data_IF_831977062121
#
_entry.id   IF_831977062121
#
_cell.length_a   1.000
_cell.length_b   1.000
_cell.length_c   1.000
_cell.angle_alpha   90.00
_cell.angle_beta   90.00
_cell.angle_gamma   90.00
#
_symmetry.space_group_name_H-M   'P 1'
#
loop_
_entity.id
_entity.type
_entity.pdbx_description
1 polymer ?
#
# COMPACT_ATOMS: atom_id res chain seq x y z
N UNK A 1 7.74 31.60 -6.21
CA UNK A 1 8.68 30.41 -7.55
C UNK A 1 9.12 28.95 -6.75
N UNK A 2 10.12 29.27 -6.01
CA UNK A 2 10.56 28.24 -5.74
C UNK A 2 9.22 27.34 -4.41
N UNK A 3 8.41 27.71 -4.15
CA UNK A 3 7.73 27.43 -3.20
C UNK A 3 6.64 26.36 -4.63
N UNK A 4 6.62 26.92 -5.54
CA UNK A 4 5.64 25.93 -6.40
C UNK A 4 6.59 24.89 -6.97
N UNK A 5 7.76 24.90 -7.16
CA UNK A 5 8.30 23.89 -7.47
C UNK A 5 8.70 23.12 -6.46
N UNK A 6 8.40 23.27 -5.31
CA UNK A 6 8.66 22.68 -4.19
C UNK A 6 7.12 21.91 -3.70
N UNK A 7 6.15 22.50 -4.05
CA UNK A 7 4.77 21.85 -3.46
C UNK A 7 4.53 20.52 -4.62
N UNK A 8 5.05 21.14 -5.62
CA UNK A 8 5.04 20.02 -6.80
C UNK A 8 6.22 18.35 -6.33
N UNK A 9 7.04 18.76 -6.25
CA UNK A 9 7.76 17.96 -5.56
C UNK A 9 7.29 17.48 -4.45
N UNK A 10 6.85 18.30 -3.79
CA UNK A 10 6.56 17.83 -2.02
C UNK A 10 5.54 16.66 -2.53
N UNK A 11 4.63 16.74 -3.55
CA UNK A 11 3.47 15.81 -3.52
C UNK A 11 3.80 14.65 -4.04
N UNK A 12 4.89 14.58 -5.13
CA UNK A 12 5.66 13.34 -5.18
C UNK A 12 6.26 12.38 -4.44
N UNK A 13 6.79 13.53 -3.65
CA UNK A 13 7.94 13.16 -2.66
C UNK A 13 6.89 12.18 -1.48
N UNK A 14 5.93 12.78 -1.11
CA UNK A 14 4.86 12.80 0.07
C UNK A 14 4.17 11.41 -0.17
N UNK A 15 3.58 11.36 -1.35
CA UNK A 15 2.84 10.16 -2.11
C UNK A 15 4.23 8.98 -1.61
N UNK A 16 5.43 8.87 -2.13
CA UNK A 16 6.22 7.77 -2.01
C UNK A 16 6.43 7.50 -0.71
N UNK A 17 6.80 8.85 0.24
CA UNK A 17 7.21 8.69 1.46
C UNK A 17 5.74 7.84 2.21
N UNK A 18 4.83 8.27 1.83
CA UNK A 18 3.69 7.51 2.49
C UNK A 18 3.95 6.02 2.04
N UNK A 19 4.22 5.61 0.81
CA UNK A 19 4.10 4.32 0.44
C UNK A 19 4.86 3.35 1.26
N UNK A 20 6.34 4.27 1.55
CA UNK A 20 7.54 3.50 1.97
C UNK A 20 7.01 3.14 3.83
N UNK A 21 6.44 4.17 4.03
CA UNK A 21 5.94 4.26 5.64
C UNK A 21 4.86 3.30 6.01
N UNK A 22 4.03 2.98 5.05
CA UNK A 22 2.88 1.79 5.31
C UNK A 22 4.13 0.30 4.91
N UNK A 23 4.75 0.47 4.13
CA UNK A 23 5.32 -0.79 3.56
C UNK A 23 6.87 -1.05 5.42
N UNK A 24 7.00 -0.30 5.37
CA UNK A 24 7.69 -0.59 6.47
C UNK A 24 6.90 -0.89 7.66
N UNK A 25 6.50 -0.18 7.94
CA UNK A 25 5.51 -0.85 9.27
C UNK A 25 4.75 -2.14 9.02
N UNK A 26 4.67 -2.66 7.98
CA UNK A 26 4.06 -3.86 7.68
C UNK A 26 5.08 -4.72 7.40
N UNK A 27 6.72 -4.56 7.07
CA UNK A 27 7.91 -5.21 7.04
C UNK A 27 7.96 -5.40 8.88
N UNK A 28 8.05 -4.64 9.80
CA UNK A 28 7.90 -4.49 11.23
C UNK A 28 7.11 -5.55 11.59
N UNK A 29 6.07 -5.19 11.25
CA UNK A 29 5.02 -6.38 12.06
C UNK A 29 5.08 -7.68 11.48
N UNK A 30 5.65 -7.92 10.15
CA UNK A 30 6.10 -9.41 9.97
C UNK A 30 7.07 -9.80 10.75
N UNK A 31 8.38 -8.86 10.82
CA UNK A 31 9.86 -9.76 11.57
C UNK A 31 9.14 -9.58 13.23
N UNK A 32 7.93 -9.17 13.57
CA UNK A 32 7.46 -9.57 15.07
C UNK A 32 6.48 -10.63 14.91
N UNK A 33 6.08 -11.05 14.04
CA UNK A 33 5.20 -12.68 14.17
C UNK A 33 3.81 -12.08 13.72
N UNK A 34 3.66 -10.49 13.87
CA UNK A 34 2.14 -10.46 13.85
C UNK A 34 1.65 -10.68 12.49
N UNK A 35 2.37 -10.60 11.10
CA UNK A 35 1.57 -11.76 10.08
C UNK A 35 1.48 -12.73 9.71
N UNK A 36 0.69 -13.44 9.40
CA UNK A 36 0.86 -14.65 8.91
C UNK A 36 0.50 -14.79 6.94
N UNK A 37 -0.02 -13.82 6.77
CA UNK A 37 0.16 -13.91 5.23
C UNK A 37 -0.16 -12.61 4.64
N UNK A 38 0.49 -12.29 3.55
CA UNK A 38 -0.08 -11.21 3.30
C UNK A 38 0.10 -10.69 1.52
N UNK A 39 -0.94 -9.95 1.12
CA UNK A 39 -1.09 -9.58 -0.21
C UNK A 39 -1.02 -8.14 -0.63
N UNK A 40 -0.52 -8.03 -1.58
CA UNK A 40 -0.07 -6.45 -1.88
C UNK A 40 -0.14 -6.01 -3.31
N UNK A 41 -1.04 -4.52 -3.33
CA UNK A 41 -1.20 -4.12 -4.59
C UNK A 41 -0.45 -2.93 -4.49
N UNK A 42 -0.21 -2.92 -5.93
CA UNK A 42 0.46 -1.14 -5.81
C UNK A 42 0.38 -0.68 -7.48
N UNK A 43 0.16 1.06 -7.59
CA UNK A 43 0.69 1.14 -8.25
C UNK A 43 1.62 2.02 -8.71
N UNK A 44 2.15 1.31 -10.02
CA UNK A 44 4.17 2.19 -10.70
C UNK A 44 3.91 3.36 -10.85
N UNK A 45 5.46 3.65 -11.15
CA UNK A 45 5.39 5.22 -11.47
C UNK A 45 4.87 5.57 -13.00
N UNK A 46 4.24 4.41 -14.00
CA UNK A 46 3.68 4.82 -14.98
C UNK A 46 2.58 4.88 -15.13
N UNK A 47 1.66 4.32 -13.75
CA UNK A 47 0.43 4.16 -13.61
C UNK A 47 -0.12 2.40 -13.69
N UNK A 48 0.83 2.06 -14.51
CA UNK A 48 0.87 0.25 -13.99
C UNK A 48 0.44 -0.57 -12.99
N UNK A 49 -0.66 -1.32 -12.75
CA UNK A 49 -1.13 -2.17 -11.23
C UNK A 49 -0.18 -3.12 -11.82
N UNK A 50 0.14 -3.70 -10.48
CA UNK A 50 0.52 -4.74 -9.82
C UNK A 50 0.27 -5.53 -8.75
N UNK A 51 0.59 -6.92 -7.95
CA UNK A 51 -0.31 -7.21 -7.20
C UNK A 51 0.69 -8.64 -7.13
N UNK A 52 0.94 -9.18 -5.84
CA UNK A 52 1.90 -10.19 -5.25
C UNK A 52 0.89 -10.60 -4.23
N UNK A 53 0.97 -12.17 -3.78
CA UNK A 53 0.37 -12.67 -2.34
C UNK A 53 1.94 -13.21 -2.03
N UNK A 54 2.15 -14.21 -0.75
CA UNK A 54 2.52 -14.80 -0.09
C UNK A 54 2.18 -16.01 -0.38
N UNK A 55 1.33 -16.50 -1.01
CA UNK A 55 0.54 -17.98 -1.48
C UNK A 55 0.73 -18.44 0.01
N UNK A 56 0.64 -18.42 1.10
CA UNK A 56 -0.14 -18.62 2.02
C UNK A 56 -1.63 -18.99 2.90
N UNK A 57 -2.51 -19.95 2.98
CA UNK A 57 -3.68 -19.40 3.11
C UNK A 57 -4.51 -18.17 2.28
N UNK A 58 -4.79 -18.57 1.34
CA UNK A 58 -5.24 -17.56 0.34
C UNK A 58 -6.67 -17.26 0.36
N UNK A 59 -7.46 -18.40 1.30
CA UNK A 59 -8.92 -18.21 1.21
C UNK A 59 -9.07 -17.03 2.29
N UNK A 60 -7.77 -16.68 3.64
CA UNK A 60 -8.20 -15.93 4.21
C UNK A 60 -7.76 -14.37 3.99
N UNK A 61 -6.66 -14.76 3.04
CA UNK A 61 -6.46 -13.38 2.09
C UNK A 61 -7.15 -12.86 1.25
N UNK A 62 -8.05 -13.85 0.77
CA UNK A 62 -9.56 -13.29 -0.44
C UNK A 62 -10.29 -12.39 0.55
N UNK A 63 -10.45 -12.55 1.88
CA UNK A 63 -11.32 -12.20 2.92
C UNK A 63 -10.76 -10.64 3.12
N UNK A 64 -9.14 -10.70 3.64
CA UNK A 64 -9.06 -9.68 3.50
C UNK A 64 -8.67 -8.45 2.66
N UNK A 65 -8.33 -9.36 1.40
CA UNK A 65 -8.53 -8.00 0.55
C UNK A 65 -9.92 -7.85 -0.07
N UNK A 66 -11.13 -8.51 0.20
CA UNK A 66 -12.31 -7.75 0.15
C UNK A 66 -12.82 -6.57 1.12
N UNK A 67 -12.78 -6.75 2.22
CA UNK A 67 -12.49 -6.10 3.49
C UNK A 67 -11.56 -4.56 3.31
N UNK A 68 -10.27 -4.82 2.06
CA UNK A 68 -9.44 -4.05 2.30
C UNK A 68 -10.57 -2.99 0.93
N UNK A 69 -10.82 -3.58 0.05
CA UNK A 69 -11.57 -3.62 -1.25
C UNK A 69 -12.83 -2.56 -1.12
N UNK A 70 -14.09 -3.09 0.54
CA UNK A 70 -14.65 -2.24 0.62
C UNK A 70 -14.48 -1.06 1.45
N UNK A 71 -13.31 -0.92 2.61
CA UNK A 71 -12.75 0.34 3.14
C UNK A 71 -12.16 1.43 2.43
N UNK A 72 -11.39 0.80 0.85
CA UNK A 72 -11.37 1.95 0.07
C UNK A 72 -12.55 2.40 -1.08
N UNK A 73 -13.65 1.99 -1.07
CA UNK A 73 -14.50 1.87 -1.63
C UNK A 73 -15.43 3.13 -0.62
N UNK A 74 -15.34 2.87 0.37
CA UNK A 74 -16.07 3.76 1.31
C UNK A 74 -15.23 5.42 1.42
N UNK A 75 -14.17 5.16 1.21
CA UNK A 75 -12.93 6.09 1.07
C UNK A 75 -13.61 7.45 0.18
N UNK A 76 -13.43 6.91 -1.06
CA UNK A 76 -14.30 7.49 -2.61
C UNK A 76 -15.93 7.86 -2.74
N UNK A 77 -16.55 7.69 -1.18
CA UNK A 77 -17.74 8.78 -1.47
C UNK A 77 -17.65 10.22 -0.45
#
# INVERSE_FOLDING_TARGET
MAAEIHMLRTTAVTDREAAVHKLEKMLQHAREGHVQAVAVAWVGATGRVNATWSDSDTASLLGAVSLLQYRMLNTLR
#
